data_IF_188103473242
#
_entry.id   IF_188103473242
#
_cell.length_a   1.000
_cell.length_b   1.000
_cell.length_c   1.000
_cell.angle_alpha   90.00
_cell.angle_beta   90.00
_cell.angle_gamma   90.00
#
_symmetry.space_group_name_H-M   'P 1'
#
loop_
_entity.id
_entity.type
_entity.pdbx_description
1 polymer ?
#
# COMPACT_ATOMS: atom_id res chain seq x y z
N UNK A 1 -24.88 -13.88 41.14
CA UNK A 1 -24.04 -14.79 41.29
C UNK A 1 -23.60 -13.88 43.01
N UNK A 2 -23.89 -14.36 43.96
CA UNK A 2 -23.06 -13.54 45.11
C UNK A 2 -21.39 -13.75 45.03
N UNK A 3 -21.25 -12.58 45.60
CA UNK A 3 -19.54 -12.54 45.24
C UNK A 3 -19.21 -13.05 46.58
N UNK A 4 -18.07 -13.86 46.23
CA UNK A 4 -17.57 -14.93 46.98
C UNK A 4 -16.63 -14.17 48.11
N UNK A 5 -16.07 -14.37 49.47
CA UNK A 5 -15.46 -13.57 49.94
C UNK A 5 -14.39 -14.16 49.75
N UNK A 6 -12.81 -13.10 50.02
CA UNK A 6 -11.45 -13.73 49.83
C UNK A 6 -10.75 -14.49 49.99
N UNK A 7 -11.89 -15.52 51.25
CA UNK A 7 -11.09 -16.65 51.84
C UNK A 7 -11.57 -17.54 50.75
N UNK A 8 -12.99 -18.06 50.13
CA UNK A 8 -13.54 -18.94 49.65
C UNK A 8 -13.05 -19.03 48.24
N UNK A 9 -12.66 -17.38 47.53
CA UNK A 9 -12.02 -17.71 46.02
C UNK A 9 -10.15 -18.51 46.48
N UNK A 10 -10.00 -18.20 47.42
CA UNK A 10 -8.58 -18.99 47.90
C UNK A 10 -8.70 -20.74 48.06
N UNK A 11 -9.62 -20.57 48.71
CA UNK A 11 -10.35 -22.40 48.86
C UNK A 11 -10.90 -22.58 47.45
N UNK A 12 -11.36 -22.15 46.84
CA UNK A 12 -11.97 -22.62 45.29
C UNK A 12 -10.41 -22.62 44.39
N UNK A 13 -9.51 -21.61 44.62
CA UNK A 13 -8.40 -22.50 43.85
C UNK A 13 -7.51 -23.08 44.26
N UNK A 14 -6.98 -22.91 45.28
CA UNK A 14 -6.19 -24.61 45.82
C UNK A 14 -7.17 -25.92 45.73
N UNK A 15 -8.29 -25.82 45.46
CA UNK A 15 -8.94 -27.13 45.14
C UNK A 15 -8.48 -27.07 43.77
N UNK A 16 -9.26 -26.33 43.07
CA UNK A 16 -8.53 -25.76 41.80
C UNK A 16 -6.98 -26.87 40.96
N UNK A 17 -6.36 -25.83 42.01
CA UNK A 17 -5.15 -26.34 41.73
C UNK A 17 -4.58 -27.99 42.10
N UNK A 18 -4.95 -28.28 43.23
CA UNK A 18 -4.69 -29.13 43.70
C UNK A 18 -5.33 -30.61 42.55
N UNK A 19 -6.44 -30.40 42.27
CA UNK A 19 -7.20 -30.98 41.28
C UNK A 19 -6.44 -31.48 39.74
N UNK A 20 -5.76 -30.12 39.16
CA UNK A 20 -4.91 -30.07 38.15
C UNK A 20 -3.56 -30.71 38.14
N UNK A 21 -2.59 -29.98 39.49
CA UNK A 21 -2.18 -31.46 39.96
C UNK A 21 -1.96 -32.81 40.24
N UNK A 22 -3.25 -33.51 39.89
CA UNK A 22 -3.88 -34.77 40.04
C UNK A 22 -4.07 -34.92 38.23
N UNK A 23 -4.45 -34.17 37.54
CA UNK A 23 -5.26 -34.60 36.89
C UNK A 23 -4.39 -34.30 35.48
N UNK A 24 -3.80 -33.02 35.71
CA UNK A 24 -3.02 -32.14 34.50
C UNK A 24 -2.33 -33.17 33.79
N UNK A 25 -2.07 -33.36 32.46
CA UNK A 25 -1.56 -33.65 31.79
C UNK A 25 0.40 -33.52 31.75
N UNK A 26 1.45 -34.43 31.66
CA UNK A 26 2.64 -34.30 31.73
C UNK A 26 3.10 -33.72 31.17
N UNK A 27 3.84 -32.53 31.00
CA UNK A 27 4.28 -32.30 29.89
C UNK A 27 4.99 -32.98 28.45
N UNK A 28 5.84 -33.76 28.88
CA UNK A 28 6.29 -34.95 28.29
C UNK A 28 5.89 -36.39 28.56
N UNK A 29 5.16 -36.69 27.56
CA UNK A 29 5.39 -36.88 26.46
C UNK A 29 4.81 -35.81 25.48
N UNK A 30 3.13 -35.22 26.78
CA UNK A 30 2.30 -34.77 25.73
C UNK A 30 2.29 -33.15 25.01
N UNK A 31 2.85 -32.84 25.47
CA UNK A 31 2.68 -31.09 25.07
C UNK A 31 4.03 -31.17 24.03
N UNK A 32 5.26 -31.94 24.61
CA UNK A 32 6.34 -32.25 23.30
C UNK A 32 5.88 -32.56 22.16
N UNK A 33 5.38 -33.54 21.94
CA UNK A 33 4.56 -34.22 20.99
C UNK A 33 3.46 -33.39 19.98
N UNK A 34 2.71 -32.56 20.57
CA UNK A 34 1.95 -31.60 20.37
C UNK A 34 2.77 -30.45 19.41
N UNK A 35 3.41 -30.02 20.11
CA UNK A 35 4.91 -29.00 19.96
C UNK A 35 5.72 -29.35 18.32
N UNK A 36 5.87 -30.57 18.62
CA UNK A 36 6.87 -30.81 17.88
C UNK A 36 5.71 -31.24 16.35
N UNK A 37 4.61 -31.93 16.28
CA UNK A 37 3.99 -31.80 15.02
C UNK A 37 3.41 -30.55 14.80
N UNK A 38 2.77 -29.13 15.76
CA UNK A 38 2.77 -27.99 14.79
C UNK A 38 4.02 -27.64 14.24
N UNK A 39 5.24 -27.76 14.76
CA UNK A 39 6.59 -27.07 14.27
C UNK A 39 6.52 -27.98 12.73
N UNK A 40 6.13 -28.97 12.69
CA UNK A 40 6.63 -29.74 11.42
C UNK A 40 5.91 -29.37 10.63
N UNK A 41 4.35 -29.61 10.77
CA UNK A 41 2.83 -28.96 10.32
C UNK A 41 3.95 -27.06 9.72
N UNK A 42 4.17 -26.13 10.47
CA UNK A 42 4.82 -24.94 10.01
C UNK A 42 6.03 -24.59 8.98
N UNK A 43 6.87 -25.68 8.92
CA UNK A 43 8.27 -25.97 8.73
C UNK A 43 8.26 -26.52 7.23
N UNK A 44 6.82 -27.23 7.32
CA UNK A 44 6.16 -28.11 5.77
C UNK A 44 5.51 -26.89 5.25
N UNK A 45 4.67 -25.71 5.83
CA UNK A 45 4.15 -24.83 5.50
C UNK A 45 5.24 -23.94 4.76
N UNK A 46 6.27 -23.47 5.25
CA UNK A 46 7.15 -22.82 4.87
C UNK A 46 7.70 -23.28 3.39
N UNK A 47 8.50 -24.52 3.75
CA UNK A 47 9.67 -25.13 2.89
C UNK A 47 7.69 -25.59 1.63
N UNK A 48 6.67 -25.75 1.58
CA UNK A 48 5.42 -25.60 0.81
C UNK A 48 5.62 -24.45 -0.01
N UNK A 49 5.47 -23.10 0.45
CA UNK A 49 5.61 -22.09 0.22
C UNK A 49 6.61 -21.41 -0.81
N UNK A 50 8.18 -21.95 -0.42
CA UNK A 50 9.41 -21.85 -0.86
C UNK A 50 9.33 -22.64 -2.06
N UNK A 51 9.09 -23.62 -1.80
CA UNK A 51 8.95 -24.71 -3.46
C UNK A 51 7.60 -24.22 -4.17
N UNK A 52 7.02 -23.43 -3.76
CA UNK A 52 5.80 -22.99 -5.27
C UNK A 52 6.12 -21.99 -5.61
N UNK A 53 7.14 -20.57 -4.51
CA UNK A 53 7.88 -19.62 -4.82
C UNK A 53 8.54 -20.09 -6.02
N UNK A 54 9.58 -21.06 -5.66
CA UNK A 54 10.16 -21.84 -6.91
C UNK A 54 10.08 -22.12 -8.16
N UNK A 55 8.88 -22.61 -8.09
CA UNK A 55 8.03 -23.74 -9.53
C UNK A 55 7.58 -22.40 -10.11
N UNK A 56 7.49 -21.00 -9.56
CA UNK A 56 6.21 -20.01 -10.27
C UNK A 56 7.40 -19.42 -10.72
N UNK A 57 8.52 -19.21 -10.15
CA UNK A 57 9.73 -17.84 -10.85
C UNK A 57 10.90 -18.82 -11.36
N UNK A 58 11.18 -19.64 -10.82
CA UNK A 58 12.07 -20.48 -11.62
C UNK A 58 13.72 -20.54 -10.89
N UNK A 59 14.67 -20.86 -11.63
CA UNK A 59 16.55 -20.44 -11.07
C UNK A 59 16.11 -18.60 -11.25
N UNK A 60 17.30 -18.60 -10.81
CA UNK A 60 17.67 -17.13 -10.46
C UNK A 60 18.21 -16.82 -11.72
N UNK A 61 18.07 -15.72 -12.28
CA UNK A 61 18.52 -15.39 -13.97
C UNK A 61 19.70 -14.55 -14.15
N UNK A 62 20.58 -14.93 -14.81
CA UNK A 62 22.28 -14.41 -15.32
C UNK A 62 22.17 -13.11 -14.84
N UNK A 63 20.97 -12.56 -15.51
CA UNK A 63 20.83 -10.82 -16.04
C UNK A 63 20.33 -10.36 -14.44
N UNK A 64 21.38 -9.23 -14.12
CA UNK A 64 21.03 -8.64 -12.86
C UNK A 64 19.68 -7.57 -12.68
N UNK A 65 19.11 -7.64 -14.00
CA UNK A 65 18.32 -6.25 -14.82
C UNK A 65 16.65 -7.28 -14.85
N UNK A 66 16.52 -8.49 -14.88
CA UNK A 66 15.18 -9.45 -14.97
C UNK A 66 14.34 -8.79 -13.89
N UNK A 67 13.59 -8.22 -14.02
CA UNK A 67 12.12 -7.78 -13.11
C UNK A 67 11.43 -9.31 -12.95
N UNK A 68 11.21 -9.92 -11.98
CA UNK A 68 9.78 -10.75 -11.96
C UNK A 68 8.66 -10.78 -11.31
N UNK A 69 7.71 -10.43 -12.06
CA UNK A 69 6.39 -9.48 -11.25
C UNK A 69 5.54 -11.08 -11.74
N UNK A 70 3.82 -10.54 -11.12
CA UNK A 70 3.33 -11.56 -11.01
C UNK A 70 3.52 -13.45 -10.23
N UNK A 71 4.05 -13.35 -9.25
CA UNK A 71 3.79 -14.39 -8.33
C UNK A 71 2.47 -14.64 -7.69
N UNK A 72 2.06 -16.10 -7.53
CA UNK A 72 0.88 -15.86 -6.68
C UNK A 72 1.04 -15.22 -5.37
N UNK A 73 2.51 -15.50 -4.89
CA UNK A 73 2.80 -14.94 -3.45
C UNK A 73 2.99 -13.36 -3.40
N UNK A 74 3.08 -13.01 -4.42
CA UNK A 74 3.59 -11.50 -4.50
C UNK A 74 4.62 -11.13 -5.32
N UNK A 75 5.39 -10.06 -6.00
CA UNK A 75 6.91 -10.08 -6.52
C UNK A 75 8.15 -10.45 -6.29
N UNK A 76 8.42 -11.61 -7.26
CA UNK A 76 9.79 -12.13 -6.93
C UNK A 76 11.15 -10.96 -6.21
N UNK A 77 11.57 -10.67 -6.93
CA UNK A 77 12.39 -9.40 -7.02
C UNK A 77 12.33 -8.04 -8.26
N UNK A 78 12.91 -7.07 -7.72
CA UNK A 78 12.45 -5.68 -8.72
C UNK A 78 13.82 -5.46 -9.07
N UNK A 79 14.27 -4.97 -10.43
CA UNK A 79 15.53 -4.89 -10.76
C UNK A 79 16.41 -3.81 -9.99
N UNK A 80 17.82 -4.11 -10.12
CA UNK A 80 18.76 -3.65 -8.60
C UNK A 80 18.74 -2.77 -9.33
N UNK A 81 18.84 -1.52 -8.16
CA UNK A 81 18.49 -0.13 -7.84
C UNK A 81 19.65 0.52 -9.05
N UNK A 82 19.21 1.64 -8.84
CA UNK A 82 20.14 2.09 -10.18
C UNK A 82 19.45 3.76 -10.20
N UNK A 83 20.42 4.63 -9.56
CA UNK A 83 20.27 5.98 -9.69
C UNK A 83 19.75 7.05 -10.91
N UNK A 84 20.25 6.78 -11.48
CA UNK A 84 19.79 7.31 -13.28
C UNK A 84 18.73 6.98 -13.18
N UNK A 85 17.62 6.26 -12.59
CA UNK A 85 16.42 5.79 -12.97
C UNK A 85 15.77 7.17 -12.06
N UNK A 86 15.22 7.61 -12.39
CA UNK A 86 14.01 8.80 -11.54
C UNK A 86 12.51 8.42 -11.51
N UNK A 87 12.20 7.47 -12.21
CA UNK A 87 10.92 6.91 -12.07
C UNK A 87 10.94 5.70 -10.82
N UNK A 88 11.23 5.41 -9.76
CA UNK A 88 11.07 4.67 -8.95
C UNK A 88 9.34 4.49 -7.90
N UNK A 89 8.57 3.84 -8.27
CA UNK A 89 7.44 3.12 -6.98
C UNK A 89 7.89 2.77 -6.11
N UNK A 90 8.32 3.61 -4.90
CA UNK A 90 8.10 2.68 -3.46
C UNK A 90 6.95 2.52 -2.77
N UNK A 91 6.87 0.97 -3.23
CA UNK A 91 6.11 0.05 -2.60
C UNK A 91 7.02 -0.23 -1.29
N UNK A 92 5.87 -0.48 0.02
CA UNK A 92 6.52 -0.78 1.16
C UNK A 92 6.41 -3.01 1.65
N UNK A 93 6.39 -3.76 1.77
CA UNK A 93 6.12 -4.73 2.06
C UNK A 93 4.81 -4.80 2.58
N UNK A 94 4.35 -6.05 2.55
CA UNK A 94 3.14 -6.49 3.28
C UNK A 94 3.09 -6.13 4.33
N UNK A 95 3.46 -6.22 5.55
CA UNK A 95 3.34 -6.01 6.84
C UNK A 95 3.77 -4.46 7.42
N UNK A 96 3.82 -4.10 6.29
CA UNK A 96 3.46 -2.23 6.59
C UNK A 96 2.57 -1.50 5.62
N UNK A 97 1.98 -1.93 5.10
CA UNK A 97 1.01 -1.37 4.44
C UNK A 97 -0.41 -0.31 4.99
N UNK A 98 -0.70 -1.11 6.64
CA UNK A 98 -1.48 -0.10 7.16
C UNK A 98 -0.58 1.22 7.49
N UNK A 99 0.78 1.01 8.06
CA UNK A 99 1.14 2.08 8.26
C UNK A 99 1.42 3.09 6.72
N UNK A 100 1.42 2.82 5.93
CA UNK A 100 1.53 3.72 4.43
C UNK A 100 -0.10 4.14 4.28
N UNK A 101 -1.04 3.76 4.58
CA UNK A 101 -1.88 3.92 4.38
C UNK A 101 -2.64 5.09 5.48
N UNK A 102 -1.28 5.47 6.80
CA UNK A 102 -1.74 6.21 8.21
C UNK A 102 -0.81 7.71 7.15
N UNK A 103 0.04 7.33 6.64
CA UNK A 103 0.88 7.98 6.01
C UNK A 103 0.05 9.37 4.96
N UNK A 104 -0.34 8.03 4.36
CA UNK A 104 -1.82 9.07 3.31
C UNK A 104 -2.91 9.88 4.15
N UNK A 105 -3.04 9.16 4.91
CA UNK A 105 -4.25 10.11 5.56
C UNK A 105 -3.74 11.14 6.75
N UNK A 106 -2.31 11.30 6.96
CA UNK A 106 -1.85 12.67 7.56
C UNK A 106 -0.79 13.06 6.67
N UNK A 107 -1.19 14.10 5.84
CA UNK A 107 -0.98 14.96 4.80
C UNK A 107 0.39 15.98 5.50
N UNK A 108 0.27 16.30 6.48
CA UNK A 108 1.15 17.49 7.02
C UNK A 108 2.30 17.28 7.64
N UNK A 109 3.38 17.56 7.11
CA UNK A 109 4.92 16.78 8.29
C UNK A 109 4.31 16.75 9.56
N UNK A 110 3.67 17.61 10.44
CA UNK A 110 3.87 17.27 11.74
C UNK A 110 2.39 16.34 12.25
N UNK A 111 1.28 15.94 11.56
CA UNK A 111 0.25 14.81 11.63
C UNK A 111 1.44 13.62 11.21
N UNK A 112 2.63 13.71 10.13
CA UNK A 112 3.50 12.14 10.01
C UNK A 112 3.60 11.73 11.04
N UNK A 113 4.49 13.19 11.66
CA UNK A 113 5.12 12.38 13.14
C UNK A 113 4.20 11.63 14.50
N UNK A 114 3.00 12.33 14.50
CA UNK A 114 1.99 11.94 15.31
C UNK A 114 1.49 10.24 14.90
N UNK A 115 1.49 10.21 13.58
CA UNK A 115 0.68 8.80 12.83
C UNK A 115 1.89 7.70 13.02
N UNK A 116 3.22 8.27 12.39
CA UNK A 116 3.87 7.06 12.62
C UNK A 116 5.10 6.70 14.12
N UNK A 117 5.40 7.53 14.82
CA UNK A 117 6.02 7.49 15.98
C UNK A 117 4.96 7.63 16.95
N UNK A 118 4.45 8.68 17.27
CA UNK A 118 3.49 8.87 18.45
C UNK A 118 2.32 8.13 18.56
N UNK A 119 1.37 7.54 17.67
CA UNK A 119 0.63 6.41 17.85
C UNK A 119 1.19 5.15 17.95
N UNK A 120 1.95 4.57 17.51
CA UNK A 120 2.39 3.40 17.71
C UNK A 120 3.02 3.22 18.75
N UNK A 121 4.11 4.55 19.50
CA UNK A 121 4.47 4.22 20.64
C UNK A 121 3.49 4.42 21.86
N UNK A 122 2.09 4.79 21.89
CA UNK A 122 1.31 5.42 22.68
C UNK A 122 0.51 3.88 22.83
N UNK A 123 0.53 3.26 21.70
CA UNK A 123 -0.40 1.90 21.33
C UNK A 123 0.87 0.66 22.42
N UNK A 124 2.15 1.02 22.08
CA UNK A 124 2.94 -0.02 23.02
C UNK A 124 3.20 0.07 24.20
N UNK A 125 3.01 1.55 24.37
CA UNK A 125 2.82 1.66 26.29
C UNK A 125 1.62 1.28 26.90
N UNK A 126 0.51 1.06 26.05
CA UNK A 126 -0.81 0.53 26.38
C UNK A 126 -0.61 -0.59 26.26
N UNK A 127 -0.13 -1.38 25.85
CA UNK A 127 -0.38 -2.94 25.43
C UNK A 127 0.82 -3.49 26.68
N UNK A 128 1.90 -2.45 27.36
CA UNK A 128 3.12 -2.56 28.17
C UNK A 128 1.87 -2.72 29.48
N UNK A 129 1.38 -1.30 29.55
CA UNK A 129 0.54 -1.11 30.38
C UNK A 129 -0.88 -2.09 30.45
N UNK A 130 -1.18 -3.11 29.58
CA UNK A 130 -1.98 -3.12 29.60
C UNK A 130 -2.73 -4.16 31.21
N UNK A 131 -1.71 -5.20 31.75
CA UNK A 131 -2.35 -5.96 32.90
C UNK A 131 -2.45 -5.15 34.00
N UNK A 132 -1.54 -3.84 33.86
CA UNK A 132 -2.34 -2.91 35.26
C UNK A 132 -3.53 -1.99 34.94
N UNK A 133 -3.95 -2.15 33.72
CA UNK A 133 -5.62 -1.51 32.96
C UNK A 133 -6.10 -2.23 33.48
N UNK A 134 -6.13 -3.33 32.71
CA UNK A 134 -6.88 -4.41 33.08
C UNK A 134 -7.31 -5.20 34.60
N UNK A 135 -8.09 -4.82 35.26
CA UNK A 135 -7.61 -4.92 36.74
C UNK A 135 -8.83 -6.08 36.56
N UNK A 136 -9.60 -6.85 35.91
CA UNK A 136 -10.49 -7.41 36.06
C UNK A 136 -9.99 -8.81 36.20
N UNK A 137 -10.80 -9.42 37.75
CA UNK A 137 -10.24 -10.70 38.28
C UNK A 137 -10.68 -11.87 37.66
N UNK A 138 -11.65 -12.08 36.65
CA UNK A 138 -12.10 -13.44 35.80
C UNK A 138 -11.11 -13.37 34.94
N UNK A 139 -9.99 -14.43 34.59
CA UNK A 139 -9.34 -14.62 33.40
C UNK A 139 -10.12 -15.42 32.05
N UNK A 140 -11.45 -15.95 32.37
CA UNK A 140 -12.02 -16.55 30.81
C UNK A 140 -12.79 -15.38 30.23
N UNK A 141 -12.40 -15.45 28.72
CA UNK A 141 -12.88 -14.94 27.93
C UNK A 141 -14.40 -14.33 27.64
N UNK A 142 -15.15 -15.36 28.11
CA UNK A 142 -16.64 -15.19 27.69
C UNK A 142 -17.01 -14.54 28.82
N UNK A 143 -16.28 -14.26 29.87
CA UNK A 143 -16.84 -13.02 30.91
C UNK A 143 -16.05 -11.54 30.63
N UNK A 144 -15.29 -11.47 29.60
CA UNK A 144 -14.36 -9.95 29.44
C UNK A 144 -14.95 -9.63 27.95
N UNK A 145 -16.27 -9.04 28.10
CA UNK A 145 -16.70 -8.55 26.76
C UNK A 145 -16.23 -7.41 26.18
N UNK A 146 -15.97 -6.66 26.94
CA UNK A 146 -15.07 -4.93 26.59
C UNK A 146 -13.70 -5.21 26.10
N UNK A 147 -13.03 -6.18 26.87
CA UNK A 147 -11.92 -6.53 26.67
C UNK A 147 -11.53 -7.14 24.86
N UNK A 148 -12.66 -8.70 25.13
CA UNK A 148 -12.46 -8.65 23.78
C UNK A 148 -12.74 -8.08 22.90
N UNK A 149 -14.05 -7.35 22.58
CA UNK A 149 -14.69 -6.49 21.38
C UNK A 149 -13.23 -5.46 20.77
N UNK A 150 -12.22 -4.84 22.10
CA UNK A 150 -11.17 -4.28 21.92
C UNK A 150 -10.53 -5.00 21.50
N UNK A 151 -9.79 -5.75 21.98
CA UNK A 151 -8.98 -6.97 21.24
C UNK A 151 -9.20 -7.50 19.92
N UNK A 152 -10.63 -7.37 19.18
CA UNK A 152 -11.10 -8.15 18.15
C UNK A 152 -11.05 -6.94 17.04
N UNK A 153 -11.23 -5.25 17.70
CA UNK A 153 -11.69 -4.29 17.10
C UNK A 153 -10.01 -4.20 16.56
N UNK A 154 -8.62 -3.94 16.94
CA UNK A 154 -7.86 -3.72 16.89
C UNK A 154 -7.24 -4.45 15.27
N UNK A 155 -7.75 -5.20 15.54
CA UNK A 155 -6.90 -6.22 14.35
C UNK A 155 -7.89 -5.92 13.27
N UNK A 156 -9.12 -6.15 13.56
CA UNK A 156 -9.82 -5.46 12.30
C UNK A 156 -9.93 -4.12 11.97
N UNK A 157 -9.24 -2.79 12.22
CA UNK A 157 -8.81 -1.96 12.15
C UNK A 157 -7.50 -1.98 11.73
N UNK A 158 -6.63 -2.60 11.99
CA UNK A 158 -5.44 -3.13 11.27
C UNK A 158 -5.41 -3.49 9.51
N UNK A 159 -6.11 -4.61 9.82
CA UNK A 159 -6.52 -5.79 8.39
C UNK A 159 -7.49 -3.92 7.43
N UNK A 160 -7.79 -3.23 8.10
CA UNK A 160 -8.74 -2.34 6.89
C UNK A 160 -7.70 -1.52 6.57
N UNK A 161 -7.14 -1.25 7.76
CA UNK A 161 -5.97 -0.06 6.84
C UNK A 161 -5.21 -0.60 5.81
N UNK A 162 -4.54 -2.06 6.44
CA UNK A 162 -3.96 -3.16 5.26
C UNK A 162 -4.31 -3.50 3.85
N UNK A 163 -5.96 -3.55 4.17
CA UNK A 163 -6.58 -3.47 2.27
C UNK A 163 -6.61 -2.40 1.81
N UNK A 164 -6.63 -1.15 2.70
CA UNK A 164 -6.64 0.18 1.94
C UNK A 164 -5.38 0.06 1.25
N UNK A 165 -4.44 0.01 1.63
CA UNK A 165 -2.64 0.13 1.65
C UNK A 165 -2.73 -0.94 0.74
N UNK A 166 -2.61 -1.66 0.47
CA UNK A 166 -2.28 -2.94 -0.36
C UNK A 166 -2.67 -2.31 -2.08
N UNK A 167 -4.39 -1.48 -1.87
CA UNK A 167 -4.60 -1.16 -3.20
C UNK A 167 -4.71 0.17 -3.45
N UNK A 168 -3.22 0.70 -2.53
CA UNK A 168 -3.20 2.18 -3.19
C UNK A 168 -1.75 1.86 -4.07
N UNK A 169 -2.01 2.50 -5.45
CA UNK A 169 0.04 2.10 -5.82
C UNK A 169 0.69 3.17 -4.58
N UNK A 170 1.72 3.05 -4.18
CA UNK A 170 2.83 3.82 -3.75
C UNK A 170 2.80 4.85 -4.53
N UNK A 171 2.77 6.29 -4.44
CA UNK A 171 2.92 7.35 -5.08
C UNK A 171 2.83 7.44 -6.54
N UNK A 172 1.50 7.59 -6.85
CA UNK A 172 1.39 7.93 -8.10
C UNK A 172 0.63 6.43 -9.31
N UNK A 173 -0.16 6.05 -9.72
CA UNK A 173 -0.98 5.87 -10.79
C UNK A 173 -2.03 4.78 -10.67
N UNK A 174 -3.16 4.69 -11.77
CA UNK A 174 -3.51 6.02 -11.92
C UNK A 174 -5.35 5.60 -11.92
N UNK A 175 -5.41 6.44 -11.64
CA UNK A 175 -7.29 6.72 -11.29
C UNK A 175 -7.82 6.96 -12.53
N UNK A 176 -7.22 7.02 -13.26
CA UNK A 176 -8.02 6.81 -14.97
C UNK A 176 -7.73 5.97 -15.71
N UNK A 177 -8.31 5.64 -16.96
CA UNK A 177 -7.95 4.62 -18.35
C UNK A 177 -8.08 6.23 -19.27
N UNK A 178 -7.94 6.93 -19.29
CA UNK A 178 -7.62 8.01 -20.13
C UNK A 178 -5.86 8.24 -21.01
N UNK A 179 -6.22 8.68 -22.36
CA UNK A 179 -4.86 8.38 -23.00
C UNK A 179 -3.74 9.57 -22.33
N UNK A 180 -2.62 8.62 -22.34
CA UNK A 180 -1.93 9.56 -21.41
C UNK A 180 -1.83 9.23 -19.71
N UNK A 181 -2.90 9.01 -19.50
CA UNK A 181 -2.92 8.53 -17.77
C UNK A 181 -1.83 7.50 -17.41
N UNK A 182 -1.90 6.59 -17.73
CA UNK A 182 -0.55 5.25 -17.48
C UNK A 182 0.50 6.23 -17.68
N UNK A 183 0.73 6.85 -19.05
CA UNK A 183 2.24 7.18 -19.56
C UNK A 183 3.01 8.37 -18.23
N UNK A 184 1.48 9.00 -17.67
CA UNK A 184 1.63 10.29 -17.12
C UNK A 184 2.15 9.74 -15.15
N UNK A 185 1.28 8.71 -15.25
CA UNK A 185 1.74 7.70 -13.86
C UNK A 185 2.71 6.92 -13.84
N UNK A 186 3.24 6.47 -15.01
CA UNK A 186 4.35 5.34 -15.15
C UNK A 186 5.73 6.48 -15.43
N UNK A 187 5.48 7.83 -15.75
CA UNK A 187 6.80 8.76 -16.10
C UNK A 187 7.17 8.97 -14.74
N UNK A 188 8.30 9.22 -14.65
CA UNK A 188 8.61 10.77 -13.75
C UNK A 188 7.45 11.72 -13.07
N UNK A 189 6.80 11.83 -14.01
CA UNK A 189 5.72 12.79 -13.85
C UNK A 189 4.84 12.97 -12.62
N UNK A 190 4.35 11.64 -11.76
CA UNK A 190 3.85 11.40 -11.30
C UNK A 190 4.29 11.40 -9.81
N UNK A 191 5.65 11.51 -9.45
CA UNK A 191 6.65 11.38 -8.38
C UNK A 191 6.61 12.86 -7.58
N UNK A 192 6.46 14.18 -8.74
CA UNK A 192 6.85 15.56 -8.49
C UNK A 192 5.47 16.11 -8.74
N UNK A 193 4.41 15.95 -9.70
CA UNK A 193 3.74 16.38 -9.61
C UNK A 193 2.01 15.94 -9.18
N UNK A 194 1.60 16.75 -8.60
CA UNK A 194 -0.79 16.37 -8.28
C UNK A 194 -1.23 16.47 -9.23
N UNK A 195 -1.94 15.18 -10.11
CA UNK A 195 -2.90 15.66 -10.93
C UNK A 195 -4.21 14.49 -10.52
N UNK A 196 -5.22 14.93 -10.10
CA UNK A 196 -6.64 14.16 -9.69
C UNK A 196 -6.95 13.13 -10.37
N UNK A 197 -7.11 13.96 -11.68
CA UNK A 197 -7.11 12.46 -12.92
C UNK A 197 -6.28 11.41 -12.76
N UNK A 198 -5.06 11.65 -12.55
CA UNK A 198 -4.04 10.53 -12.33
C UNK A 198 -4.21 9.69 -11.15
N UNK A 199 -4.47 10.32 -9.90
CA UNK A 199 -4.21 10.29 -8.51
C UNK A 199 -3.12 10.24 -8.47
N UNK A 200 -2.42 11.38 -8.34
CA UNK A 200 -0.81 11.54 -7.91
C UNK A 200 -0.75 12.11 -7.25
N UNK A 201 -0.28 11.97 -6.53
CA UNK A 201 0.49 13.22 -4.75
C UNK A 201 1.72 13.61 -4.71
N UNK A 202 2.44 13.78 -5.78
CA UNK A 202 3.76 14.06 -5.77
C UNK A 202 3.89 15.83 -5.34
N UNK A 203 4.95 15.86 -4.35
CA UNK A 203 4.83 17.17 -3.47
C UNK A 203 6.07 17.98 -4.20
N UNK A 204 6.48 18.34 -5.20
CA UNK A 204 7.97 18.72 -5.58
C UNK A 204 7.98 19.78 -6.82
N UNK A 205 6.92 19.23 -7.30
CA UNK A 205 6.23 20.64 -8.38
C UNK A 205 4.99 20.77 -8.10
N UNK A 206 4.63 21.92 -8.96
CA UNK A 206 2.94 22.64 -8.69
C UNK A 206 1.91 21.74 -8.84
N UNK A 207 0.65 21.87 -7.73
CA UNK A 207 -0.62 21.21 -8.31
C UNK A 207 -0.84 21.16 -9.64
N UNK A 208 -1.16 20.55 -10.74
CA UNK A 208 -1.13 20.60 -11.99
C UNK A 208 -2.78 21.23 -12.14
N UNK A 209 -3.88 20.21 -10.99
CA UNK A 209 -5.02 21.10 -10.99
C UNK A 209 -5.30 22.65 -10.42
N UNK A 210 -4.29 23.35 -10.28
CA UNK A 210 -4.43 24.29 -9.86
C UNK A 210 -3.47 25.14 -10.72
N UNK A 211 -2.29 25.10 -11.43
CA UNK A 211 -1.55 25.93 -12.35
C UNK A 211 -2.06 25.67 -13.52
N UNK A 212 -2.46 24.83 -14.35
CA UNK A 212 -4.05 24.68 -14.85
C UNK A 212 -3.07 24.97 -16.54
N UNK A 213 -1.39 24.38 -16.88
CA UNK A 213 -0.95 24.76 -17.74
C UNK A 213 -1.95 24.96 -18.78
N UNK A 214 -1.45 25.46 -19.97
CA UNK A 214 -2.05 25.48 -21.42
C UNK A 214 -1.17 24.63 -21.98
N UNK A 215 -1.33 23.82 -23.02
CA UNK A 215 -0.75 22.89 -24.09
C UNK A 215 0.97 23.50 -24.33
N UNK A 216 0.84 24.41 -24.84
CA UNK A 216 2.14 25.22 -25.40
C UNK A 216 3.39 24.68 -24.32
N UNK A 217 2.11 25.28 -23.08
CA UNK A 217 3.45 25.64 -21.63
C UNK A 217 3.71 24.16 -21.65
N UNK A 218 2.80 23.22 -21.30
CA UNK A 218 2.88 21.90 -21.00
C UNK A 218 3.82 21.10 -21.78
N UNK A 219 4.10 21.42 -23.01
CA UNK A 219 4.79 20.88 -24.51
C UNK A 219 6.39 21.38 -24.11
N UNK A 220 6.15 22.71 -23.82
CA UNK A 220 7.44 23.48 -23.63
C UNK A 220 8.42 22.33 -22.59
N UNK A 221 7.79 22.70 -21.46
CA UNK A 221 8.30 22.47 -19.95
C UNK A 221 8.44 21.12 -19.87
N UNK A 222 7.84 20.15 -20.74
CA UNK A 222 7.74 18.23 -20.42
C UNK A 222 9.06 18.19 -21.49
N UNK A 223 9.58 18.94 -22.76
CA UNK A 223 10.20 18.93 -23.91
C UNK A 223 11.70 19.36 -23.15
N UNK A 224 11.96 20.74 -22.84
CA UNK A 224 13.06 21.53 -22.22
C UNK A 224 13.40 21.25 -21.14
N UNK A 225 12.59 20.76 -20.23
CA UNK A 225 12.81 21.02 -18.19
C UNK A 225 11.98 22.33 -17.88
N UNK A 226 12.66 22.82 -17.27
CA UNK A 226 12.47 24.24 -15.89
C UNK A 226 13.20 24.04 -14.51
N UNK A 227 13.72 24.40 -13.94
CA UNK A 227 14.22 24.39 -12.88
C UNK A 227 14.76 23.05 -12.66
N UNK A 228 14.04 22.22 -10.85
CA UNK A 228 14.26 21.09 -10.70
C UNK A 228 13.50 19.86 -11.99
N UNK A 229 12.68 20.68 -12.49
CA UNK A 229 11.78 19.74 -14.03
C UNK A 229 12.87 19.37 -14.68
N UNK A 230 13.14 17.93 -15.09
CA UNK A 230 14.04 17.56 -16.02
C UNK A 230 13.55 17.91 -17.32
N UNK A 231 14.76 17.39 -18.49
CA UNK A 231 14.27 17.76 -19.72
C UNK A 231 14.12 16.24 -20.06
N UNK A 232 12.52 15.78 -20.88
CA UNK A 232 12.47 14.37 -21.40
C UNK A 232 13.02 13.91 -22.60
N UNK A 233 12.79 15.27 -23.19
CA UNK A 233 13.72 15.17 -24.79
C UNK A 233 14.50 13.83 -25.05
N UNK A 234 15.02 13.03 -24.26
CA UNK A 234 15.70 12.35 -24.70
C UNK A 234 15.30 10.60 -23.94
N UNK A 235 14.52 11.04 -23.21
CA UNK A 235 13.81 9.99 -22.74
C UNK A 235 12.49 9.17 -23.64
N UNK A 236 11.66 10.52 -24.01
CA UNK A 236 10.72 10.60 -25.14
C UNK A 236 10.51 11.11 -26.60
N UNK A 237 9.74 9.96 -27.42
CA UNK A 237 9.75 10.63 -28.75
C UNK A 237 8.59 11.78 -28.60
N UNK A 238 8.75 13.14 -29.75
CA UNK A 238 8.47 13.97 -30.07
C UNK A 238 6.37 13.93 -29.98
N UNK A 239 6.07 12.32 -30.39
CA UNK A 239 4.79 11.99 -30.18
C UNK A 239 3.78 12.03 -28.64
N UNK A 240 5.35 10.98 -27.96
CA UNK A 240 4.88 10.30 -26.76
C UNK A 240 4.75 12.23 -26.02
N UNK A 241 5.70 13.18 -25.72
CA UNK A 241 6.07 13.62 -25.09
C UNK A 241 4.63 14.94 -25.47
N UNK A 242 4.16 14.85 -27.01
CA UNK A 242 3.06 15.59 -27.45
C UNK A 242 1.44 14.94 -26.81
N UNK A 243 1.26 13.80 -26.48
CA UNK A 243 0.47 13.15 -25.73
C UNK A 243 0.29 13.45 -24.22
N UNK A 244 1.72 13.49 -23.58
CA UNK A 244 1.52 13.65 -22.06
C UNK A 244 1.43 15.04 -22.03
N UNK A 245 1.70 16.32 -22.90
CA UNK A 245 1.73 17.47 -22.71
C UNK A 245 -0.12 18.32 -23.10
N UNK A 246 -1.06 17.01 -23.96
CA UNK A 246 -2.41 17.17 -24.28
C UNK A 246 -3.02 16.76 -23.22
N UNK A 247 -2.02 15.15 -22.61
CA UNK A 247 -3.06 15.32 -21.43
C UNK A 247 -3.34 15.98 -19.98
N UNK A 248 -2.08 16.09 -20.12
CA UNK A 248 -1.78 17.12 -19.10
C UNK A 248 -2.56 18.43 -19.09
N UNK A 249 -2.89 19.44 -20.03
CA UNK A 249 -3.56 20.16 -20.85
C UNK A 249 -5.14 20.28 -20.11
N UNK A 250 -5.33 18.87 -20.72
CA UNK A 250 -6.71 18.68 -20.44
C UNK A 250 -7.66 17.89 -19.15
N UNK A 251 -6.68 17.55 -18.50
CA UNK A 251 -6.51 16.91 -17.17
C UNK A 251 -6.74 17.95 -15.84
N UNK A 252 -5.42 18.74 -16.17
CA UNK A 252 -5.71 19.76 -14.81
C UNK A 252 -6.71 21.03 -15.02
N UNK A 253 -7.26 21.30 -15.93
CA UNK A 253 -8.45 21.92 -15.60
C UNK A 253 -9.91 21.51 -15.58
N UNK A 254 -9.45 20.06 -15.44
CA UNK A 254 -11.00 19.49 -15.42
C UNK A 254 -11.56 19.67 -14.37
N UNK A 255 -12.64 19.30 -14.10
CA UNK A 255 -13.52 19.83 -12.75
C UNK A 255 -14.37 18.15 -12.35
N UNK A 256 -14.18 17.21 -11.98
CA UNK A 256 -14.59 16.05 -12.40
C UNK A 256 -13.98 15.30 -12.56
N UNK A 257 -15.32 14.55 -13.71
CA UNK A 257 -14.86 13.61 -14.72
C UNK A 257 -14.95 14.22 -16.06
N UNK A 258 -15.17 15.83 -15.86
CA UNK A 258 -15.13 16.66 -17.33
C UNK A 258 -13.94 17.12 -17.84
N UNK A 259 -13.70 16.81 -18.79
CA UNK A 259 -12.27 17.90 -19.19
C UNK A 259 -12.76 19.15 -19.24
N UNK A 260 -11.73 19.88 -19.10
CA UNK A 260 -11.66 21.23 -19.05
C UNK A 260 -11.64 22.17 -19.84
N UNK A 261 -11.90 23.87 -19.62
CA UNK A 261 -11.91 24.47 -20.72
C UNK A 261 -11.06 24.70 -21.21
N UNK A 262 -10.56 24.17 -22.24
CA UNK A 262 -9.09 24.58 -22.67
C UNK A 262 -8.20 22.84 -23.01
N UNK A 263 -8.70 21.85 -22.95
CA UNK A 263 -8.40 20.50 -23.25
C UNK A 263 -7.57 20.72 -24.85
N UNK A 264 -6.26 21.11 -25.34
CA UNK A 264 -5.83 21.32 -26.13
C UNK A 264 -6.34 20.71 -27.25
N UNK A 265 -6.87 21.73 -27.81
CA UNK A 265 -7.43 21.12 -29.38
C UNK A 265 -8.73 20.08 -29.39
N UNK A 266 -9.36 19.85 -28.64
CA UNK A 266 -9.86 18.28 -29.02
C UNK A 266 -9.69 17.67 -29.69
N UNK A 267 -9.20 17.57 -30.40
CA UNK A 267 -8.98 17.01 -32.13
C UNK A 267 -8.08 16.32 -32.06
N UNK A 268 -7.03 16.36 -31.22
CA UNK A 268 -5.75 16.28 -31.23
C UNK A 268 -4.81 15.32 -30.36
N UNK A 269 -5.45 15.45 -29.14
CA UNK A 269 -5.34 15.22 -27.98
C UNK A 269 -5.44 13.38 -27.88
N UNK A 270 -6.04 12.84 -28.04
CA UNK A 270 -6.29 11.16 -28.21
C UNK A 270 -5.75 10.77 -29.56
N UNK A 271 -5.42 11.46 -30.87
CA UNK A 271 -4.89 10.95 -31.74
C UNK A 271 -3.77 10.96 -31.81
N UNK A 272 -3.07 12.44 -30.83
CA UNK A 272 -1.70 12.13 -30.58
C UNK A 272 -1.15 11.00 -29.92
N UNK A 273 -1.84 10.72 -29.02
CA UNK A 273 -1.33 9.58 -28.05
C UNK A 273 -1.89 8.28 -28.87
N UNK A 274 -2.53 7.68 -29.70
CA UNK A 274 -2.83 6.97 -30.38
C UNK A 274 -1.59 7.04 -31.03
N UNK A 275 -0.66 7.32 -31.84
CA UNK A 275 0.28 7.31 -32.82
C UNK A 275 1.58 6.74 -31.55
N UNK A 276 1.51 7.66 -30.03
CA UNK A 276 2.53 7.20 -29.56
C UNK A 276 2.33 5.95 -29.20
N UNK A 277 1.30 5.17 -28.68
CA UNK A 277 0.80 3.71 -28.93
C UNK A 277 1.52 2.88 -27.17
N UNK A 278 1.33 2.04 -26.94
CA UNK A 278 1.34 1.90 -25.41
C UNK A 278 1.33 2.28 -24.04
N UNK A 279 1.53 2.48 -23.24
CA UNK A 279 1.02 3.62 -22.18
C UNK A 279 0.52 4.59 -22.10
N UNK A 280 0.86 5.13 -23.86
CA UNK A 280 0.26 6.52 -23.69
C UNK A 280 -0.80 6.32 -24.15
N UNK A 281 -1.76 5.04 -25.53
CA UNK A 281 -2.78 4.80 -25.57
C UNK A 281 -3.56 4.25 -24.48
N UNK A 282 -4.73 5.10 -24.13
CA UNK A 282 -5.86 4.98 -22.88
C UNK A 282 -6.33 3.51 -23.36
N UNK A 283 -7.15 2.67 -22.77
CA UNK A 283 -7.61 2.05 -22.79
C UNK A 283 -9.68 2.22 -23.59
N UNK A 284 -9.33 2.95 -24.12
CA UNK A 284 -10.29 3.74 -25.02
C UNK A 284 -11.40 2.79 -25.69
N UNK A 285 -12.47 2.26 -25.03
CA UNK A 285 -13.91 1.84 -25.58
C UNK A 285 -14.00 2.16 -26.71
N UNK A 286 -13.98 1.39 -28.25
CA UNK A 286 -14.08 1.72 -29.75
C UNK A 286 -15.43 2.22 -29.66
N UNK A 287 -15.80 3.50 -28.87
CA UNK A 287 -17.88 3.27 -29.09
C UNK A 287 -18.12 5.17 -29.32
N UNK A 288 -17.13 5.39 -30.55
CA UNK A 288 -18.40 6.16 -31.81
C UNK A 288 -17.49 6.35 -32.95
N UNK A 289 -18.41 4.98 -34.14
CA UNK A 289 -18.30 4.90 -35.25
C UNK A 289 -19.76 4.61 -35.45
N UNK A 290 -20.15 6.03 -36.62
CA UNK A 290 -21.65 6.38 -36.71
C UNK A 290 -23.02 5.70 -36.90
#
# INVERSE_FOLDING_TARGET
>A
MPRLTARERREGYQREYAFQQRHGKPFFPNAVFHDTIVSLIVVALIMGLSVLWYVQFGAIPTDPMAERTGGLLGPAYEAKADPGVLGYHPQPDWYFFFLFELLRIFKTPQLLIVGTIIIPTIWMVLLIGWPFIDRNPDRRLSRRPIALAIGVMVPIVLLTLTFYGSKVPAEGGAASTEPGAAAFAAGACSTCHVLANAGTAGNVGPVLDEAKPDYATALALITNGQGAMPSFKATYTEDEISCLAGYVATWSAAVGTTPGPGAATAKDYPASCEKAGGLFAGTVSSAAGP
#
